data_IF_851050980369
#
_entry.id   IF_851050980369
#
_cell.length_a   1.000
_cell.length_b   1.000
_cell.length_c   1.000
_cell.angle_alpha   90.00
_cell.angle_beta   90.00
_cell.angle_gamma   90.00
#
_symmetry.space_group_name_H-M   'P 1'
#
loop_
_entity.id
_entity.type
_entity.pdbx_description
1 polymer ?
#
# COMPACT_ATOMS: atom_id res chain seq x y z
N UNK A 1 22.69 6.72 7.54
CA UNK A 1 21.78 6.20 7.30
C UNK A 1 21.68 5.45 5.82
N UNK A 2 21.95 4.21 5.72
CA UNK A 2 21.62 3.89 4.57
C UNK A 2 20.21 3.48 3.95
N UNK A 3 19.56 4.31 2.67
CA UNK A 3 19.16 4.33 2.02
C UNK A 3 18.01 2.82 1.73
N UNK A 4 16.86 2.48 2.34
CA UNK A 4 16.14 1.80 2.00
C UNK A 4 16.40 0.95 1.00
N UNK A 5 16.44 1.68 -0.22
CA UNK A 5 16.95 1.71 -1.72
C UNK A 5 18.35 0.31 -1.83
N UNK A 6 19.26 0.36 -0.53
CA UNK A 6 20.24 -0.60 -1.06
C UNK A 6 20.25 -1.97 -0.30
N UNK A 7 18.98 -2.42 0.23
CA UNK A 7 18.51 -3.19 0.91
C UNK A 7 18.20 -4.49 0.69
N UNK A 8 18.16 -5.48 0.95
CA UNK A 8 17.85 -6.82 0.13
C UNK A 8 16.20 -6.54 -0.20
N UNK A 9 15.35 -5.97 1.13
CA UNK A 9 13.99 -5.76 0.78
C UNK A 9 14.19 -4.79 -0.14
N UNK A 10 14.46 -3.84 0.04
CA UNK A 10 14.83 -2.13 -1.30
C UNK A 10 14.75 -2.74 -2.61
N UNK A 11 15.71 -3.95 -2.93
CA UNK A 11 15.93 -4.57 -4.20
C UNK A 11 14.37 -4.97 -4.35
N UNK A 12 13.82 -6.04 -3.39
CA UNK A 12 12.76 -6.18 -3.78
C UNK A 12 11.47 -5.02 -4.36
N UNK A 13 11.60 -4.84 -3.85
CA UNK A 13 10.82 -3.71 -3.99
C UNK A 13 10.45 -2.52 -5.31
N UNK A 14 11.97 -2.38 -5.68
CA UNK A 14 12.48 -1.93 -7.19
C UNK A 14 11.80 -3.12 -8.29
N UNK A 15 12.02 -4.03 -7.86
CA UNK A 15 12.26 -5.27 -8.78
C UNK A 15 10.02 -5.20 -8.79
N UNK A 16 9.52 -4.98 -8.10
CA UNK A 16 7.95 -4.71 -8.24
C UNK A 16 7.78 -3.48 -9.62
N UNK A 17 8.28 -2.53 -8.95
CA UNK A 17 8.53 -0.72 -9.99
C UNK A 17 8.85 -1.40 -11.49
N UNK A 18 9.43 -2.29 -11.76
CA UNK A 18 10.48 -2.77 -12.51
C UNK A 18 9.29 -4.18 -13.66
N UNK A 19 8.38 -4.40 -12.88
CA UNK A 19 7.50 -4.87 -13.60
C UNK A 19 6.08 -4.56 -13.05
N UNK A 20 6.20 -3.25 -13.26
CA UNK A 20 5.31 -2.27 -13.69
C UNK A 20 3.93 -1.55 -12.53
N UNK A 21 4.38 -2.22 -11.48
CA UNK A 21 4.09 -1.41 -10.46
C UNK A 21 4.02 -0.19 -9.93
N UNK A 22 2.99 0.82 -9.31
CA UNK A 22 3.24 2.35 -9.72
C UNK A 22 3.02 2.53 -7.88
N UNK A 23 4.05 3.48 -7.64
CA UNK A 23 3.90 3.39 -6.05
C UNK A 23 2.90 4.42 -6.30
N UNK A 24 1.83 4.67 -5.29
CA UNK A 24 0.60 6.03 -5.13
C UNK A 24 0.86 6.37 -3.93
N UNK A 25 1.84 6.87 -3.13
CA UNK A 25 2.08 7.47 -2.03
C UNK A 25 2.92 8.55 -2.60
N UNK A 26 2.79 9.75 -1.60
CA UNK A 26 3.59 10.68 -1.93
C UNK A 26 4.91 10.75 -1.05
N UNK A 27 6.01 10.75 -2.07
CA UNK A 27 7.46 11.01 -1.85
C UNK A 27 8.03 11.22 -0.04
N UNK A 28 7.02 12.32 -0.04
CA UNK A 28 7.40 13.13 1.32
C UNK A 28 6.89 12.44 2.97
N UNK A 29 5.52 11.30 2.43
CA UNK A 29 5.10 10.73 3.32
C UNK A 29 5.72 10.39 4.33
N UNK A 30 6.08 9.98 5.70
CA UNK A 30 6.13 8.90 6.67
C UNK A 30 5.25 8.32 7.51
N UNK A 31 5.77 7.07 7.03
CA UNK A 31 4.34 5.97 7.61
C UNK A 31 4.97 5.32 8.57
N UNK A 32 5.51 5.84 8.94
CA UNK A 32 6.39 5.37 10.56
C UNK A 32 6.54 6.38 10.80
N UNK A 33 6.42 6.61 12.57
CA UNK A 33 7.47 7.48 13.78
C UNK A 33 6.90 6.82 14.66
N UNK A 34 8.13 7.23 15.17
CA UNK A 34 8.22 6.66 16.75
C UNK A 34 9.76 6.65 17.31
N UNK A 35 9.86 7.90 18.55
CA UNK A 35 10.59 7.73 19.17
C UNK A 35 12.05 8.56 18.62
N UNK A 36 11.60 9.79 17.77
CA UNK A 36 12.25 10.55 17.07
C UNK A 36 13.06 9.95 15.76
N UNK A 37 12.13 8.54 15.37
CA UNK A 37 12.35 8.23 14.09
C UNK A 37 11.26 8.00 13.21
N UNK A 38 11.46 8.42 12.23
CA UNK A 38 10.75 8.54 10.89
C UNK A 38 10.99 7.96 9.98
N UNK A 39 10.08 6.94 9.03
CA UNK A 39 10.60 6.27 7.94
C UNK A 39 9.24 6.02 7.17
N UNK A 40 9.01 6.11 5.88
CA UNK A 40 8.25 5.51 5.14
C UNK A 40 9.17 3.56 4.98
N UNK A 41 7.42 3.14 5.78
CA UNK A 41 7.62 1.30 5.83
C UNK A 41 6.67 0.63 5.05
N UNK A 42 5.73 1.25 4.44
CA UNK A 42 4.01 0.70 4.36
C UNK A 42 3.97 1.72 2.62
N UNK A 43 3.32 0.37 1.97
CA UNK A 43 3.43 1.02 1.05
C UNK A 43 2.27 0.52 -0.20
N UNK A 44 1.28 1.79 -0.67
CA UNK A 44 0.05 1.36 -1.86
C UNK A 44 1.02 1.66 -3.26
N UNK A 45 1.51 -0.06 -3.86
CA UNK A 45 1.23 -0.47 -4.85
C UNK A 45 -0.09 -0.78 -6.30
N UNK A 46 -0.27 0.07 -7.13
CA UNK A 46 -1.18 -0.21 -8.24
C UNK A 46 -0.36 -1.26 -9.48
N UNK A 47 -1.73 -1.42 -10.01
CA UNK A 47 -0.94 -1.94 -11.73
C UNK A 47 -1.28 -0.46 -12.61
N UNK A 48 -0.80 -0.11 -13.93
CA UNK A 48 -1.06 0.66 -14.68
C UNK A 48 -2.57 0.99 -14.84
N UNK A 49 -3.43 -0.44 -14.69
CA UNK A 49 -4.70 -0.22 -14.72
C UNK A 49 -5.15 0.29 -13.77
N UNK A 50 -5.35 0.14 -12.43
CA UNK A 50 -5.77 0.33 -11.85
C UNK A 50 -5.67 1.74 -10.85
N UNK A 51 -4.56 2.67 -11.60
CA UNK A 51 -4.10 3.87 -11.34
C UNK A 51 -4.77 5.05 -11.43
N UNK A 52 -5.89 5.21 -11.81
CA UNK A 52 -6.58 6.20 -12.52
C UNK A 52 -7.87 5.76 -11.10
N UNK A 53 -8.03 4.69 -11.51
CA UNK A 53 -9.33 4.57 -9.75
C UNK A 53 -8.76 5.34 -8.38
N UNK A 54 -7.63 5.06 -8.21
CA UNK A 54 -6.76 5.47 -6.69
C UNK A 54 -6.93 6.75 -6.34
N UNK A 55 -7.40 7.25 -5.40
CA UNK A 55 -7.69 9.19 -5.08
C UNK A 55 -7.64 8.73 -3.84
N UNK A 56 -7.12 9.99 -3.05
CA UNK A 56 -7.41 10.35 -2.09
C UNK A 56 -6.02 9.31 -1.20
N UNK A 57 -5.09 9.26 -1.70
CA UNK A 57 -3.88 8.47 -0.54
C UNK A 57 -3.18 9.70 0.63
N UNK A 58 -3.71 9.39 1.48
CA UNK A 58 -3.15 10.03 2.62
C UNK A 58 -2.53 9.37 3.82
N UNK A 59 -2.11 9.54 4.62
CA UNK A 59 -1.47 9.36 5.90
C UNK A 59 -1.84 10.41 6.65
N UNK A 60 -2.82 9.47 8.00
CA UNK A 60 -2.94 10.60 9.55
C UNK A 60 -2.27 9.76 10.58
N UNK A 61 -1.56 11.19 11.16
CA UNK A 61 -1.57 11.41 12.08
C UNK A 61 -2.85 11.01 13.35
N UNK A 62 -2.95 9.31 13.28
CA UNK A 62 -3.33 9.03 14.63
C UNK A 62 -2.88 9.15 15.59
N UNK A 63 -3.10 9.92 16.57
CA UNK A 63 -2.91 10.39 17.82
C UNK A 63 -2.34 9.39 19.14
N UNK A 64 -2.47 8.09 18.54
CA UNK A 64 -2.18 7.10 19.71
C UNK A 64 -1.58 5.47 19.03
N UNK A 65 -0.91 5.94 18.03
CA UNK A 65 -0.41 4.45 17.41
C UNK A 65 0.99 4.28 18.40
N UNK A 66 0.80 2.78 18.92
CA UNK A 66 1.42 2.29 19.75
C UNK A 66 2.39 1.47 18.87
N UNK A 67 2.23 1.23 17.77
CA UNK A 67 2.53 0.78 17.03
C UNK A 67 3.77 1.17 16.51
N UNK A 68 3.54 2.60 16.42
CA UNK A 68 4.57 4.00 15.14
C UNK A 68 4.15 3.63 13.98
N UNK A 69 3.21 2.91 13.69
CA UNK A 69 2.54 3.21 12.01
C UNK A 69 1.43 4.02 12.09
N UNK A 70 1.43 4.56 10.90
CA UNK A 70 0.55 5.66 10.37
C UNK A 70 -0.09 5.09 9.63
N UNK A 71 -2.06 4.78 9.89
CA UNK A 71 -3.13 4.19 8.58
C UNK A 71 -2.71 5.25 7.30
N UNK A 72 -2.48 4.19 6.26
CA UNK A 72 -2.44 4.73 5.01
C UNK A 72 -3.69 4.49 3.89
N UNK A 73 -4.52 5.27 4.09
CA UNK A 73 -5.70 5.19 3.05
C UNK A 73 -5.48 5.73 2.02
N UNK A 74 -6.76 4.92 0.92
CA UNK A 74 -6.83 5.59 -0.55
C UNK A 74 -7.95 5.29 -0.76
N UNK A 75 -9.03 5.60 -1.43
CA UNK A 75 -10.24 5.50 -2.26
C UNK A 75 -10.27 5.01 -3.78
N UNK A 76 -11.03 4.13 -3.88
CA UNK A 76 -11.42 3.58 -5.10
C UNK A 76 -12.85 3.41 -5.23
N UNK A 77 -12.71 4.10 -6.27
CA UNK A 77 -14.70 4.24 -6.51
C UNK A 77 -15.27 2.64 -7.23
N UNK A 78 -15.29 1.89 -6.37
CA UNK A 78 -16.27 0.80 -6.65
C UNK A 78 -17.59 0.75 -6.54
N UNK A 79 -17.95 1.09 -8.23
CA UNK A 79 -19.13 1.52 -7.95
C UNK A 79 -19.39 -0.36 -7.99
N UNK A 80 -20.21 -1.05 -7.50
CA UNK A 80 -20.80 -1.89 -6.84
C UNK A 80 -21.59 -2.03 -7.77
N UNK A 81 -21.95 -1.80 -9.25
CA UNK A 81 -22.68 -2.18 -10.52
C UNK A 81 -23.11 -4.12 -9.42
N UNK A 82 -24.13 -4.01 -8.84
CA UNK A 82 -25.04 -5.05 -8.61
C UNK A 82 -24.98 -6.12 -9.53
N UNK A 83 -24.14 -6.94 -9.99
CA UNK A 83 -24.05 -7.64 -11.12
C UNK A 83 -24.92 -8.93 -10.22
N UNK A 84 -26.62 -8.88 -11.25
CA UNK A 84 -26.73 -10.33 -10.80
C UNK A 84 -26.41 -11.14 -10.69
N UNK A 85 -26.74 -11.93 -9.43
CA UNK A 85 -25.89 -13.45 -9.07
C UNK A 85 -25.60 -14.23 -10.40
N UNK A 86 -23.94 -14.05 -10.48
CA UNK A 86 -23.28 -14.67 -11.53
C UNK A 86 -22.34 -16.38 -10.56
N UNK A 87 -22.61 -16.96 -11.15
CA UNK A 87 -22.12 -18.44 -10.80
C UNK A 87 -20.59 -18.21 -9.75
N UNK A 88 -20.63 -18.62 -8.47
CA UNK A 88 -19.64 -18.11 -7.49
C UNK A 88 -18.81 -18.86 -8.36
N UNK A 89 -17.28 -18.26 -8.71
CA UNK A 89 -16.39 -18.97 -8.51
C UNK A 89 -15.37 -18.52 -7.27
N UNK A 90 -15.82 -20.04 -6.60
CA UNK A 90 -14.54 -20.39 -5.41
C UNK A 90 -13.16 -20.29 -5.57
N UNK A 91 -13.15 -18.96 -5.77
CA UNK A 91 -11.31 -19.08 -5.39
C UNK A 91 -10.41 -19.15 -3.72
N UNK A 92 -10.20 -20.33 -3.94
CA UNK A 92 -9.54 -20.95 -2.59
C UNK A 92 -8.26 -20.49 -2.28
N UNK A 93 -8.45 -19.16 -1.72
CA UNK A 93 -7.14 -18.44 -1.47
C UNK A 93 -7.18 -19.04 0.05
N UNK A 94 -6.23 -20.52 -0.10
CA UNK A 94 -5.31 -20.51 1.35
C UNK A 94 -4.00 -19.48 1.43
N UNK A 95 -5.03 -18.48 2.44
CA UNK A 95 -4.18 -17.53 2.58
C UNK A 95 -3.36 -17.55 3.94
N UNK A 96 -1.72 -17.78 3.63
CA UNK A 96 -0.44 -18.50 4.50
C UNK A 96 -0.74 -17.62 5.72
N UNK A 97 -0.67 -18.38 6.96
CA UNK A 97 -0.96 -18.19 7.86
C UNK A 97 -0.03 -17.14 8.15
N UNK A 98 0.52 -15.70 8.62
CA UNK A 98 1.32 -15.57 9.24
C UNK A 98 1.46 -15.94 10.74
#
# INVERSE_FOLDING_TARGET
>A
MDSWKTTARGRQLQKLFKEGFIECINNNDTTFAKNDYEEQLDWILASQPLLSFISNVETHLTLDALSGHKPLNFDIPIEVESKSTSPRISLNFKAAKW
#
